data_IF_344302527519
#
_entry.id   IF_344302527519
#
_cell.length_a   1.000
_cell.length_b   1.000
_cell.length_c   1.000
_cell.angle_alpha   90.00
_cell.angle_beta   90.00
_cell.angle_gamma   90.00
#
_symmetry.space_group_name_H-M   'P 1'
#
loop_
_entity.id
_entity.type
_entity.pdbx_description
1 polymer ?
#
# COMPACT_ATOMS: atom_id res chain seq x y z
N UNK A 1 -20.83 6.16 -13.33
CA UNK A 1 -20.40 5.11 -11.64
C UNK A 1 -19.63 6.20 -11.22
N UNK A 2 -19.78 6.69 -9.73
CA UNK A 2 -18.84 7.88 -9.67
C UNK A 2 -18.13 7.67 -8.42
N UNK A 3 -17.02 6.20 -9.37
CA UNK A 3 -15.69 6.49 -8.70
C UNK A 3 -14.97 7.97 -8.44
N UNK A 4 -14.34 8.06 -7.62
CA UNK A 4 -13.69 9.25 -7.57
C UNK A 4 -12.31 8.80 -7.21
N UNK A 5 -11.06 8.72 -7.59
CA UNK A 5 -10.02 8.61 -7.71
C UNK A 5 -9.11 10.44 -7.24
N UNK A 6 -8.53 10.28 -6.50
CA UNK A 6 -7.00 11.27 -6.06
C UNK A 6 -5.94 10.84 -5.89
N UNK A 7 -5.14 11.98 -6.18
CA UNK A 7 -3.66 11.49 -6.11
C UNK A 7 -2.93 12.19 -4.77
N UNK A 8 -2.65 10.93 -4.45
CA UNK A 8 -1.77 11.72 -2.93
C UNK A 8 -1.02 12.60 -3.55
N UNK A 9 -0.24 13.33 -2.58
CA UNK A 9 0.95 14.26 -2.60
C UNK A 9 2.09 13.59 -2.70
N UNK A 10 3.05 13.71 -3.10
CA UNK A 10 4.79 13.41 -2.90
C UNK A 10 4.98 11.98 -3.43
N UNK A 11 6.40 11.62 -3.56
CA UNK A 11 6.78 10.59 -4.18
C UNK A 11 6.78 9.33 -3.28
N UNK A 12 6.65 8.35 -3.60
CA UNK A 12 7.24 7.18 -2.81
C UNK A 12 7.82 6.49 -2.80
N UNK A 13 8.83 5.44 -2.28
CA UNK A 13 9.56 4.54 -2.29
C UNK A 13 8.77 2.83 -2.09
N UNK A 14 9.17 1.84 -2.29
CA UNK A 14 8.86 0.70 -2.25
C UNK A 14 10.23 -0.13 -1.65
N UNK A 15 10.46 -0.78 -0.36
CA UNK A 15 11.83 -1.48 0.02
C UNK A 15 11.22 -2.46 0.12
N UNK A 16 11.67 -4.15 0.08
CA UNK A 16 11.94 -5.55 0.71
C UNK A 16 12.99 -5.20 1.31
N UNK A 17 12.34 -6.32 2.79
CA UNK A 17 13.15 -6.82 3.18
C UNK A 17 13.24 -7.83 3.98
N UNK A 18 13.89 -8.74 3.78
CA UNK A 18 14.11 -10.50 4.12
C UNK A 18 13.56 -10.74 5.45
N UNK A 19 12.85 -11.44 5.60
CA UNK A 19 12.18 -11.56 7.06
C UNK A 19 13.54 -11.86 8.18
N UNK A 20 14.98 -12.20 7.82
CA UNK A 20 16.07 -12.61 8.92
C UNK A 20 16.39 -11.31 9.00
N UNK A 21 16.11 -10.22 7.99
CA UNK A 21 16.75 -8.91 8.12
C UNK A 21 15.64 -7.86 8.92
N UNK A 22 14.78 -8.41 9.17
CA UNK A 22 13.51 -7.71 10.17
C UNK A 22 13.48 -7.02 11.16
N UNK A 23 14.61 -8.16 12.20
CA UNK A 23 14.18 -7.86 13.49
C UNK A 23 15.86 -6.13 13.49
N UNK A 24 16.91 -6.61 12.83
CA UNK A 24 18.02 -5.66 12.31
C UNK A 24 17.64 -4.60 11.87
N UNK A 25 16.53 -4.60 11.13
CA UNK A 25 16.08 -3.04 10.30
C UNK A 25 14.47 -2.31 11.04
N UNK A 26 14.21 -2.85 12.03
CA UNK A 26 12.93 -2.56 13.13
C UNK A 26 13.63 -1.40 13.45
N UNK A 27 14.63 -0.54 13.82
CA UNK A 27 14.67 0.85 14.34
C UNK A 27 14.32 1.60 13.08
N UNK A 28 14.96 1.52 11.78
CA UNK A 28 14.70 2.40 10.87
C UNK A 28 13.05 2.41 10.57
N UNK A 29 12.06 0.75 10.51
CA UNK A 29 10.61 1.12 10.44
C UNK A 29 10.26 1.74 11.78
N UNK A 30 10.20 1.92 12.58
CA UNK A 30 10.21 2.19 13.77
C UNK A 30 10.24 4.07 13.75
N UNK A 31 11.24 4.08 12.98
CA UNK A 31 11.63 5.76 13.37
C UNK A 31 10.58 6.38 11.88
N UNK A 32 10.16 5.36 10.82
CA UNK A 32 9.60 6.17 9.86
C UNK A 32 8.26 6.17 10.18
N UNK A 33 7.71 5.43 11.45
CA UNK A 33 5.89 5.45 11.88
C UNK A 33 6.03 6.76 12.77
N UNK A 34 7.20 6.66 13.78
CA UNK A 34 7.14 7.57 14.39
C UNK A 34 8.29 8.86 14.31
N UNK A 35 7.34 9.41 13.09
CA UNK A 35 8.60 10.82 12.81
C UNK A 35 9.10 11.98 14.09
N UNK A 36 10.12 12.03 14.21
CA UNK A 36 10.15 13.05 15.33
C UNK A 36 11.34 14.54 14.34
N UNK A 37 10.85 15.41 14.65
CA UNK A 37 11.72 16.27 14.09
C UNK A 37 13.35 16.77 14.71
N UNK A 38 13.23 16.07 15.51
CA UNK A 38 14.27 16.36 16.81
C UNK A 38 15.28 14.87 16.59
N UNK A 39 16.17 14.61 15.38
CA UNK A 39 17.18 13.58 16.00
C UNK A 39 18.20 13.85 16.71
N UNK A 40 18.65 13.65 17.40
CA UNK A 40 19.96 13.66 18.80
C UNK A 40 20.88 14.00 17.95
N UNK A 41 21.36 13.87 16.54
CA UNK A 41 22.56 14.12 16.35
C UNK A 41 22.82 14.91 14.83
N UNK A 42 22.15 15.97 14.56
CA UNK A 42 21.90 16.76 14.16
C UNK A 42 22.84 18.44 14.46
N UNK A 43 23.98 18.36 13.67
CA UNK A 43 24.64 19.65 13.94
C UNK A 43 23.82 20.47 13.82
N UNK A 44 24.26 21.95 14.45
CA UNK A 44 23.46 23.11 14.38
C UNK A 44 23.66 23.86 13.18
N UNK A 45 24.44 23.45 12.41
CA UNK A 45 25.20 23.76 10.78
C UNK A 45 24.02 23.51 9.62
N UNK A 46 22.89 22.14 10.02
CA UNK A 46 22.55 21.87 8.92
C UNK A 46 21.14 22.45 8.64
N UNK A 47 21.12 23.10 7.35
CA UNK A 47 19.75 23.79 7.10
C UNK A 47 18.57 22.61 7.92
N UNK A 48 17.35 23.10 8.50
CA UNK A 48 16.40 22.35 8.57
C UNK A 48 15.94 21.39 7.28
N UNK A 49 15.79 20.02 7.43
CA UNK A 49 15.54 19.18 6.54
C UNK A 49 14.23 18.93 7.12
N UNK A 50 13.09 19.71 6.60
CA UNK A 50 11.69 19.53 6.51
C UNK A 50 11.81 18.02 5.75
N UNK A 51 11.63 17.05 6.85
CA UNK A 51 10.82 15.69 6.16
C UNK A 51 9.89 15.52 5.35
N UNK A 52 10.18 15.60 3.88
CA UNK A 52 9.37 15.66 3.36
C UNK A 52 8.04 14.47 3.60
N UNK A 53 6.45 14.46 2.78
CA UNK A 53 6.17 13.13 3.36
C UNK A 53 5.07 13.57 4.62
N UNK A 54 5.29 14.34 5.23
CA UNK A 54 4.50 14.99 6.82
C UNK A 54 3.85 15.97 6.09
N UNK A 55 2.77 15.96 6.29
CA UNK A 55 1.33 16.69 6.29
C UNK A 55 1.94 17.98 7.22
N UNK A 56 1.37 19.03 7.00
CA UNK A 56 1.29 20.21 7.52
C UNK A 56 1.07 20.24 9.43
N UNK A 57 -0.18 18.93 9.93
CA UNK A 57 -0.16 18.31 11.08
C UNK A 57 0.63 17.46 11.65
N UNK A 58 1.44 16.95 10.87
CA UNK A 58 2.54 16.01 11.03
C UNK A 58 1.74 14.45 10.94
N UNK A 59 0.90 14.46 10.30
CA UNK A 59 0.44 13.20 9.89
C UNK A 59 1.30 12.10 8.37
N UNK A 60 1.10 11.24 8.34
CA UNK A 60 2.05 10.23 7.29
C UNK A 60 1.02 10.62 5.92
N UNK A 61 1.75 11.60 4.50
CA UNK A 61 0.83 11.63 3.70
C UNK A 61 0.45 9.95 3.24
N UNK A 62 1.36 9.00 3.21
CA UNK A 62 1.05 7.87 3.21
C UNK A 62 2.19 6.59 3.94
N UNK A 63 2.01 5.68 3.76
CA UNK A 63 2.81 5.22 5.04
C UNK A 63 2.19 3.41 4.76
N UNK A 64 2.98 2.36 4.55
CA UNK A 64 2.28 0.86 4.62
C UNK A 64 3.42 0.45 4.70
N UNK A 65 3.41 -0.46 6.39
CA UNK A 65 4.44 -1.19 6.81
C UNK A 65 3.42 -2.84 6.90
N UNK A 66 4.05 -3.93 5.95
CA UNK A 66 3.59 -4.97 5.79
C UNK A 66 4.42 -5.99 6.36
N UNK A 67 4.47 -6.71 7.20
CA UNK A 67 4.66 -8.23 7.82
C UNK A 67 4.23 -9.51 7.07
N UNK A 68 4.59 -10.32 6.29
CA UNK A 68 3.83 -11.37 5.72
C UNK A 68 4.85 -12.41 6.57
N UNK A 69 4.36 -13.63 5.60
CA UNK A 69 5.20 -15.20 5.48
C UNK A 69 6.47 -15.32 4.79
N UNK A 70 6.48 -13.85 3.50
CA UNK A 70 7.08 -14.16 2.47
C UNK A 70 8.33 -13.44 2.87
N UNK A 71 7.99 -11.79 3.27
CA UNK A 71 8.75 -10.70 3.51
C UNK A 71 8.52 -9.54 4.65
N UNK A 72 8.80 -9.08 4.73
CA UNK A 72 8.63 -7.14 5.47
C UNK A 72 8.75 -6.08 4.15
N UNK A 73 7.48 -5.83 3.89
CA UNK A 73 7.72 -4.74 2.58
C UNK A 73 6.75 -3.24 3.65
N UNK A 74 8.19 -2.47 2.79
CA UNK A 74 7.62 -1.04 3.39
C UNK A 74 7.29 0.14 2.14
N UNK A 75 6.20 0.85 2.23
CA UNK A 75 6.15 1.69 1.17
C UNK A 75 5.93 2.87 2.07
N UNK A 76 6.91 4.15 1.58
CA UNK A 76 6.89 5.87 2.43
C UNK A 76 7.15 6.35 1.51
N UNK A 77 7.06 7.77 1.96
CA UNK A 77 8.00 9.10 1.10
C UNK A 77 8.91 8.35 0.99
N UNK A 78 9.62 8.72 -0.44
CA UNK A 78 11.13 9.06 -1.13
C UNK A 78 12.15 9.46 -0.22
N UNK A 79 11.69 10.48 0.21
CA UNK A 79 12.94 11.19 1.47
C UNK A 79 12.99 10.07 2.74
N UNK A 80 12.28 9.52 3.43
CA UNK A 80 12.29 8.70 4.27
C UNK A 80 13.57 7.34 3.86
N UNK A 81 12.80 6.59 2.76
CA UNK A 81 13.84 5.91 2.23
C UNK A 81 15.37 6.43 2.07
N UNK A 82 15.74 7.72 1.77
CA UNK A 82 16.56 7.78 1.16
C UNK A 82 17.47 8.43 2.34
N UNK A 83 16.69 8.95 3.57
CA UNK A 83 17.33 9.61 4.75
C UNK A 83 17.67 8.93 6.14
N UNK A 84 16.59 7.94 5.93
CA UNK A 84 16.64 6.70 7.39
C UNK A 84 17.28 5.19 7.17
N UNK A 85 16.46 4.51 5.78
CA UNK A 85 16.70 3.67 5.21
C UNK A 85 18.06 3.50 4.36
N UNK A 86 18.05 4.03 3.88
CA UNK A 86 19.60 3.91 2.92
C UNK A 86 20.93 4.10 4.13
N UNK A 87 20.75 5.25 4.76
CA UNK A 87 22.03 5.21 5.96
C UNK A 87 22.00 4.11 7.22
N UNK A 88 21.04 3.53 7.18
CA UNK A 88 20.87 2.29 8.19
C UNK A 88 21.43 0.96 7.13
N UNK A 89 21.05 0.83 5.91
CA UNK A 89 21.84 0.09 5.47
C UNK A 89 22.99 0.01 4.88
N UNK A 90 23.61 1.55 4.69
CA UNK A 90 25.41 1.64 4.53
C UNK A 90 25.85 1.02 6.04
N UNK A 91 25.11 1.23 7.44
CA UNK A 91 26.25 1.32 8.38
C UNK A 91 25.77 -1.07 8.78
N UNK A 92 25.12 -1.46 7.73
CA UNK A 92 25.44 -2.88 7.79
C UNK A 92 26.28 -3.98 6.59
N UNK A 93 27.00 -4.69 7.22
CA UNK A 93 28.02 -5.59 6.27
C UNK A 93 26.96 -5.54 4.88
N UNK A 94 27.87 -5.59 3.98
CA UNK A 94 27.88 -5.48 2.76
C UNK A 94 27.19 -7.03 2.13
N UNK A 95 27.52 -7.96 2.50
CA UNK A 95 26.67 -9.33 2.46
C UNK A 95 25.35 -9.50 3.24
N UNK A 96 24.74 -8.77 4.12
CA UNK A 96 23.83 -8.57 4.52
C UNK A 96 23.01 -7.71 3.94
N UNK A 97 23.17 -6.91 3.69
CA UNK A 97 22.52 -5.75 2.14
C UNK A 97 21.96 -6.43 1.44
N UNK A 98 22.18 -7.48 0.85
CA UNK A 98 22.04 -8.10 -1.02
C UNK A 98 20.70 -8.21 -0.67
N UNK A 99 19.92 -8.87 0.34
CA UNK A 99 19.06 -9.05 0.27
C UNK A 99 17.62 -8.47 0.21
N UNK A 100 18.41 -6.82 1.37
CA UNK A 100 17.33 -5.66 1.06
C UNK A 100 17.12 -5.13 -0.30
N UNK A 101 15.85 -4.89 -1.35
CA UNK A 101 15.95 -4.11 -2.02
C UNK A 101 15.18 -2.50 -1.86
N UNK A 102 15.28 -1.72 -2.47
CA UNK A 102 15.05 -0.34 -2.33
C UNK A 102 14.45 -0.04 -4.17
N UNK A 103 13.38 0.42 -4.03
CA UNK A 103 12.85 0.62 -5.46
C UNK A 103 13.74 1.54 -6.72
N UNK A 104 14.19 1.51 -7.69
CA UNK A 104 14.71 2.24 -8.03
C UNK A 104 13.42 3.31 -8.93
N UNK A 105 12.46 2.82 -9.50
CA UNK A 105 11.56 3.81 -10.07
C UNK A 105 11.08 4.07 -8.72
N UNK A 106 10.36 5.93 -8.28
CA UNK A 106 9.53 6.42 -7.67
C UNK A 106 8.01 5.84 -8.04
N UNK A 107 7.07 5.82 -6.85
CA UNK A 107 5.56 5.67 -7.21
C UNK A 107 4.80 6.95 -6.92
N UNK A 108 3.46 7.20 -7.49
CA UNK A 108 2.68 8.07 -6.86
C UNK A 108 1.50 6.99 -6.51
N UNK A 109 0.84 7.48 -5.29
CA UNK A 109 -0.04 6.72 -4.91
C UNK A 109 -1.56 7.23 -5.58
N UNK A 110 -2.64 6.44 -6.09
CA UNK A 110 -4.15 7.01 -5.94
C UNK A 110 -4.45 6.45 -4.60
N UNK A 111 -5.80 7.07 -4.16
CA UNK A 111 -6.75 6.81 -3.48
C UNK A 111 -8.16 6.73 -4.24
N UNK A 112 -8.32 6.06 -3.71
CA UNK A 112 -10.16 5.02 -4.36
C UNK A 112 -10.68 4.93 -3.77
N UNK A 113 -11.74 5.99 -3.21
CA UNK A 113 -12.73 5.82 -2.44
C UNK A 113 -14.35 5.16 -3.41
N UNK A 114 -14.61 3.93 -3.02
CA UNK A 114 -15.41 3.30 -3.99
C UNK A 114 -16.63 3.01 -3.52
N UNK A 115 -17.09 3.89 -3.29
CA UNK A 115 -18.83 4.02 -3.30
C UNK A 115 -19.40 3.54 -4.67
N UNK A 116 -20.35 2.63 -4.60
CA UNK A 116 -21.05 2.11 -5.36
C UNK A 116 -20.32 0.92 -6.35
N UNK A 117 -19.00 0.37 -6.28
CA UNK A 117 -18.64 -0.76 -6.31
C UNK A 117 -18.90 -1.99 -6.07
N UNK A 118 -19.33 -3.37 -6.62
CA UNK A 118 -19.35 -4.28 -5.80
C UNK A 118 -18.12 -5.02 -5.24
N UNK A 119 -18.12 -5.33 -4.15
CA UNK A 119 -17.11 -5.20 -3.38
C UNK A 119 -16.10 -6.49 -3.79
N UNK A 120 -17.13 -7.60 -4.32
CA UNK A 120 -16.20 -8.55 -5.58
C UNK A 120 -15.63 -8.63 -6.54
N UNK A 121 -16.09 -7.60 -7.30
CA UNK A 121 -15.32 -7.00 -8.62
C UNK A 121 -14.58 -5.78 -8.13
N UNK A 122 -14.71 -5.08 -7.15
CA UNK A 122 -13.77 -4.06 -7.02
C UNK A 122 -12.39 -3.62 -7.51
N UNK A 123 -11.67 -5.09 -6.88
CA UNK A 123 -10.48 -4.73 -7.40
C UNK A 123 -10.04 -5.04 -8.38
N UNK A 124 -10.52 -6.05 -9.82
CA UNK A 124 -10.61 -6.30 -10.74
C UNK A 124 -11.25 -5.17 -11.52
N UNK A 125 -12.60 -4.37 -11.18
CA UNK A 125 -12.39 -3.11 -11.75
C UNK A 125 -11.70 -1.77 -11.79
N UNK A 126 -10.78 -1.67 -10.63
CA UNK A 126 -10.39 -0.76 -10.13
C UNK A 126 -8.50 -0.67 -10.85
N UNK A 127 -8.07 -2.31 -10.99
CA UNK A 127 -6.86 -2.37 -11.52
C UNK A 127 -7.10 -2.67 -13.27
N UNK A 128 -8.11 -2.43 -13.75
CA UNK A 128 -8.56 -3.53 -15.18
C UNK A 128 -7.84 -2.02 -16.16
N UNK A 129 -8.28 -1.28 -15.87
CA UNK A 129 -8.09 0.22 -16.91
C UNK A 129 -6.31 0.21 -16.99
N UNK A 130 -5.63 -0.13 -15.90
CA UNK A 130 -3.77 0.04 -15.47
C UNK A 130 -3.65 -1.32 -16.38
N UNK A 131 -4.37 -1.93 -16.44
CA UNK A 131 -3.28 -3.49 -16.94
C UNK A 131 -3.67 -3.72 -18.05
N UNK A 132 -4.81 -3.49 -18.81
CA UNK A 132 -5.15 -2.65 -20.40
C UNK A 132 -3.84 -1.52 -21.17
N UNK A 133 -3.79 -1.04 -20.12
CA UNK A 133 -2.58 0.25 -20.83
C UNK A 133 -1.38 -0.57 -20.46
N UNK A 134 -1.21 -1.45 -19.76
CA UNK A 134 0.24 -2.19 -19.95
C UNK A 134 0.98 -1.46 -19.06
N UNK A 135 0.29 -1.18 -17.30
CA UNK A 135 0.86 -0.84 -16.34
C UNK A 135 1.54 -1.00 -15.16
N UNK A 136 2.22 -1.45 -15.02
CA UNK A 136 2.51 -2.22 -13.09
C UNK A 136 1.65 -1.43 -12.28
N UNK A 137 0.90 -1.77 -11.71
CA UNK A 137 0.74 -1.68 -10.01
C UNK A 137 0.83 -2.44 -8.97
N UNK A 138 0.70 -1.88 -7.97
CA UNK A 138 0.48 -2.12 -6.40
C UNK A 138 -0.35 -2.01 -5.96
N UNK A 139 -1.32 -2.90 -5.57
CA UNK A 139 -2.46 -2.77 -4.96
C UNK A 139 -2.41 -3.35 -3.07
N UNK A 140 -3.15 -2.30 -2.52
CA UNK A 140 -3.56 -2.06 -1.09
C UNK A 140 -5.18 -2.25 -0.99
N UNK A 141 -5.76 -2.71 -0.25
CA UNK A 141 -6.90 -2.76 0.07
C UNK A 141 -6.87 -2.43 2.03
N UNK A 142 -7.51 -1.35 2.27
CA UNK A 142 -7.42 -1.25 3.62
C UNK A 142 -9.21 -1.10 3.83
N UNK A 143 -9.29 -0.70 5.41
CA UNK A 143 -10.61 -0.61 6.24
C UNK A 143 -11.52 -0.16 5.07
N UNK A 144 -10.99 1.40 4.78
CA UNK A 144 -11.90 2.58 4.10
C UNK A 144 -11.97 3.03 2.93
N UNK A 145 -10.32 2.48 2.25
CA UNK A 145 -10.20 3.12 0.89
C UNK A 145 -8.97 1.98 0.26
N UNK A 146 -8.97 1.85 -1.02
CA UNK A 146 -8.17 0.85 -1.90
C UNK A 146 -7.28 2.25 -2.63
N UNK A 147 -6.00 1.80 -2.01
CA UNK A 147 -4.60 2.60 -2.78
C UNK A 147 -3.92 1.75 -3.72
N UNK A 148 -3.58 2.50 -4.84
CA UNK A 148 -2.79 1.62 -5.97
C UNK A 148 -1.50 2.78 -6.11
N UNK A 149 -0.59 2.20 -6.27
CA UNK A 149 0.82 2.81 -6.09
C UNK A 149 1.07 2.49 -7.78
N UNK A 150 1.62 3.40 -9.01
CA UNK A 150 1.82 3.21 -9.75
C UNK A 150 2.87 4.19 -10.35
N UNK A 151 3.83 3.52 -10.80
CA UNK A 151 5.02 4.61 -10.87
C UNK A 151 5.08 5.38 -11.96
N UNK A 152 5.63 6.71 -11.17
CA UNK A 152 5.67 7.84 -11.45
C UNK A 152 6.05 8.48 -12.71
N UNK A 153 6.49 8.09 -13.95
CA UNK A 153 7.05 8.15 -15.08
C UNK A 153 5.61 7.99 -15.82
N UNK A 154 4.69 6.34 -15.51
CA UNK A 154 3.90 6.94 -16.42
C UNK A 154 2.68 7.64 -15.77
N UNK A 155 2.58 8.41 -15.28
CA UNK A 155 1.22 9.21 -14.72
C UNK A 155 0.33 9.67 -15.63
N UNK A 156 1.15 10.12 -17.24
CA UNK A 156 0.15 10.45 -18.32
C UNK A 156 -0.49 9.24 -18.38
N UNK A 157 -0.22 8.16 -18.67
CA UNK A 157 -0.71 6.81 -19.17
C UNK A 157 -1.84 6.61 -18.22
N UNK A 158 -1.58 6.53 -17.38
CA UNK A 158 -2.42 6.07 -15.75
C UNK A 158 -3.88 7.20 -15.53
N UNK A 159 -3.79 8.88 -15.96
CA UNK A 159 -4.75 9.24 -16.27
C UNK A 159 -6.07 9.41 -17.58
N UNK A 160 -5.23 9.13 -18.82
CA UNK A 160 -5.56 8.54 -19.76
C UNK A 160 -6.24 7.21 -19.82
N UNK A 161 -5.76 6.31 -18.91
CA UNK A 161 -6.63 5.13 -18.62
C UNK A 161 -7.96 5.09 -17.72
N UNK A 162 -7.80 5.70 -16.76
CA UNK A 162 -8.58 5.99 -15.68
C UNK A 162 -9.89 6.85 -16.53
N UNK A 163 -9.37 8.14 -17.29
CA UNK A 163 -10.35 8.63 -17.86
C UNK A 163 -11.25 8.23 -18.80
N UNK A 164 -10.90 7.38 -19.62
CA UNK A 164 -11.09 6.33 -20.46
C UNK A 164 -12.06 5.55 -20.27
N UNK A 165 -12.09 5.34 -18.85
CA UNK A 165 -12.95 4.47 -18.18
C UNK A 165 -13.78 4.88 -17.53
N UNK A 166 -14.09 6.35 -17.15
CA UNK A 166 -15.33 6.75 -16.85
C UNK A 166 -14.89 7.56 -15.75
N UNK A 167 -13.47 7.06 -14.92
CA UNK A 167 -13.31 7.24 -13.59
C UNK A 167 -13.18 9.04 -13.84
N UNK A 168 -13.92 9.48 -12.34
CA UNK A 168 -13.27 10.91 -11.52
C UNK A 168 -12.39 11.11 -11.24
N UNK A 169 -11.70 11.97 -11.96
CA UNK A 169 -10.28 12.57 -11.03
C UNK A 169 -10.41 13.95 -9.87
N UNK A 170 -9.99 13.81 -8.81
CA UNK A 170 -10.28 15.29 -7.79
C UNK A 170 -9.76 16.37 -8.86
N UNK A 171 -10.60 17.52 -8.38
CA UNK A 171 -10.62 18.77 -9.04
C UNK A 171 -9.13 19.63 -9.06
N UNK A 172 -8.47 18.77 -7.81
CA UNK A 172 -6.98 19.88 -7.80
C UNK A 172 -6.25 18.97 -9.02
N UNK A 173 -6.51 18.26 -9.67
CA UNK A 173 -5.59 17.62 -10.25
C UNK A 173 -6.26 17.62 -11.77
N UNK A 174 -7.87 18.07 -12.32
CA UNK A 174 -8.25 18.29 -13.96
C UNK A 174 -7.62 19.43 -14.51
N UNK A 175 -7.07 20.19 -13.72
CA UNK A 175 -6.04 21.27 -14.58
C UNK A 175 -4.64 20.74 -15.34
N UNK A 176 -4.62 19.32 -14.91
CA UNK A 176 -3.31 19.18 -15.87
C UNK A 176 -3.59 18.29 -17.10
N UNK A 177 -4.65 17.92 -17.20
CA UNK A 177 -5.41 17.70 -18.65
C UNK A 177 -5.97 18.72 -19.01
N UNK A 178 -6.13 19.40 -18.58
CA UNK A 178 -6.48 21.15 -19.75
C UNK A 178 -5.12 21.94 -20.43
N UNK A 179 -4.08 21.38 -19.74
CA UNK A 179 -2.79 22.40 -20.22
C UNK A 179 -2.48 21.70 -21.37
N UNK A 180 -2.04 22.00 -22.38
CA UNK A 180 -1.50 21.65 -23.62
C UNK A 180 -1.66 20.38 -24.08
N UNK A 181 -2.52 20.07 -24.81
CA UNK A 181 -2.27 19.48 -26.31
C UNK A 181 -3.38 20.59 -27.35
N UNK A 182 -2.13 21.33 -27.45
CA UNK A 182 -1.46 22.20 -28.67
C UNK A 182 -0.51 21.02 -29.64
N UNK A 183 -0.74 20.46 -30.89
CA UNK A 183 0.25 19.49 -31.34
C UNK A 183 1.29 20.33 -32.07
N UNK A 184 2.25 20.35 -30.75
CA UNK A 184 3.59 20.41 -31.32
C UNK A 184 4.17 19.18 -32.03
N UNK A 185 4.08 19.43 -33.49
CA UNK A 185 4.96 18.80 -34.24
C UNK A 185 6.64 18.94 -33.58
N UNK A 186 7.07 17.42 -32.93
CA UNK A 186 8.83 17.34 -32.77
C UNK A 186 8.97 15.88 -32.44
N UNK A 187 9.16 15.35 -33.65
CA UNK A 187 9.99 14.28 -33.89
C UNK A 187 11.32 14.19 -33.59
N UNK A 188 11.31 14.08 -32.36
CA UNK A 188 13.13 13.68 -31.74
C UNK A 188 12.62 13.12 -30.52
N UNK A 189 12.82 11.88 -30.09
CA UNK A 189 13.52 10.91 -29.04
C UNK A 189 12.29 9.68 -29.35
N UNK A 190 11.84 8.95 -30.20
CA UNK A 190 11.85 7.41 -30.16
C UNK A 190 12.71 6.62 -29.60
N UNK A 191 13.06 6.63 -28.53
CA UNK A 191 14.33 5.61 -27.74
C UNK A 191 13.31 4.72 -27.56
N UNK A 192 14.20 3.59 -28.97
CA UNK A 192 13.75 2.27 -29.14
C UNK A 192 13.47 1.34 -27.69
N UNK A 193 12.44 1.12 -27.19
CA UNK A 193 12.00 0.50 -26.28
C UNK A 193 11.84 -0.88 -27.12
N UNK A 194 12.34 -2.22 -26.87
CA UNK A 194 12.31 -3.44 -27.16
C UNK A 194 10.80 -3.75 -27.65
N UNK A 195 10.08 -4.29 -28.72
CA UNK A 195 9.00 -4.34 -29.07
C UNK A 195 8.43 -5.21 -27.58
N UNK A 196 7.56 -4.71 -26.82
CA UNK A 196 7.03 -4.96 -25.79
C UNK A 196 5.84 -5.72 -26.61
N UNK A 197 5.39 -6.82 -26.02
CA UNK A 197 4.45 -7.84 -26.07
C UNK A 197 2.86 -6.23 -26.36
N UNK A 198 2.67 -6.44 -27.36
CA UNK A 198 0.98 -5.26 -27.24
C UNK A 198 0.08 -5.51 -25.97
N UNK A 199 -0.59 -4.84 -25.68
CA UNK A 199 -1.53 -5.10 -24.25
C UNK A 199 -2.62 -6.01 -24.69
N UNK A 200 -3.14 -6.67 -23.50
CA UNK A 200 -3.77 -7.63 -23.73
C UNK A 200 -5.22 -6.73 -24.60
N UNK A 201 -5.93 -7.38 -25.35
CA UNK A 201 -6.93 -7.04 -26.10
C UNK A 201 -8.49 -7.06 -25.79
N UNK A 202 -8.71 -7.71 -24.31
CA UNK A 202 -9.94 -8.13 -23.48
C UNK A 202 -9.20 -9.16 -22.81
N UNK A 203 -10.57 -9.20 -21.56
CA UNK A 203 -10.17 -10.02 -20.06
C UNK A 203 -9.47 -11.30 -20.31
N UNK A 204 -10.53 -12.06 -21.09
CA UNK A 204 -9.65 -13.38 -21.45
C UNK A 204 -8.07 -13.61 -21.74
N UNK A 205 -7.85 -13.22 -22.46
CA UNK A 205 -6.48 -12.59 -23.01
C UNK A 205 -5.93 -12.66 -22.02
N UNK A 206 -6.03 -11.43 -21.23
CA UNK A 206 -5.36 -10.62 -20.01
C UNK A 206 -5.00 -11.64 -19.10
N UNK A 207 -5.72 -12.56 -18.76
CA UNK A 207 -6.44 -13.36 -17.39
C UNK A 207 -5.20 -15.02 -18.09
N UNK A 208 -5.53 -15.23 -19.63
CA UNK A 208 -4.71 -16.30 -20.23
C UNK A 208 -3.01 -15.33 -20.17
N UNK A 209 -2.60 -14.72 -20.17
CA UNK A 209 -1.25 -13.98 -20.49
C UNK A 209 -0.72 -13.92 -18.97
N UNK A 210 -1.56 -13.74 -17.79
CA UNK A 210 -1.70 -13.40 -16.50
C UNK A 210 -1.09 -14.55 -15.82
N UNK A 211 -1.63 -16.37 -15.74
CA UNK A 211 -1.48 -17.15 -15.26
C UNK A 211 -0.66 -18.16 -16.16
N UNK A 212 -0.38 -17.80 -17.64
CA UNK A 212 1.11 -18.12 -18.46
C UNK A 212 2.37 -17.57 -17.34
N UNK A 213 2.17 -16.64 -17.25
CA UNK A 213 3.36 -15.77 -16.31
C UNK A 213 3.62 -16.08 -15.40
N UNK A 214 2.65 -16.53 -14.52
CA UNK A 214 2.78 -16.90 -13.16
C UNK A 214 3.71 -18.59 -13.26
N UNK A 215 2.57 -19.10 -13.96
CA UNK A 215 3.40 -20.89 -14.12
C UNK A 215 4.54 -21.22 -14.73
N UNK A 216 4.78 -19.73 -15.51
CA UNK A 216 5.98 -20.21 -16.33
C UNK A 216 7.46 -19.40 -15.03
N UNK A 217 7.26 -18.92 -14.33
CA UNK A 217 8.00 -18.42 -13.01
C UNK A 217 8.01 -19.69 -11.90
N UNK A 218 7.07 -20.98 -11.67
CA UNK A 218 6.55 -21.59 -10.56
C UNK A 218 5.93 -20.46 -9.57
N UNK A 219 5.13 -20.11 -9.64
CA UNK A 219 4.64 -18.97 -8.80
C UNK A 219 3.80 -20.37 -8.49
N UNK A 220 3.34 -20.26 -6.84
CA UNK A 220 2.48 -20.87 -6.06
C UNK A 220 1.77 -20.21 -5.49
N UNK A 221 -0.26 -20.72 -5.03
CA UNK A 221 -0.97 -20.07 -4.14
C UNK A 221 -0.85 -20.95 -3.10
N UNK A 222 -0.68 -20.40 -1.97
CA UNK A 222 -0.42 -20.54 -0.35
C UNK A 222 -0.93 -20.71 0.69
N UNK A 223 -1.74 -21.39 1.62
CA UNK A 223 -2.02 -20.65 2.30
C UNK A 223 -1.57 -21.23 3.44
N UNK A 224 -1.23 -20.28 4.45
CA UNK A 224 -0.67 -20.79 5.94
C UNK A 224 -1.81 -21.05 6.97
N UNK A 225 -0.88 -22.66 7.63
CA UNK A 225 -1.72 -23.53 8.41
C UNK A 225 -2.12 -22.02 9.59
N UNK A 226 -2.86 -22.43 10.38
CA UNK A 226 -3.52 -21.49 11.62
C UNK A 226 -3.07 -19.80 11.12
N UNK A 227 -3.03 -19.03 9.98
CA UNK A 227 -3.52 -17.93 10.26
C UNK A 227 -4.54 -17.67 9.50
N UNK A 228 -4.74 -16.82 10.48
CA UNK A 228 -6.47 -16.30 10.24
C UNK A 228 -5.93 -14.82 10.39
N UNK A 229 -6.53 -13.56 9.97
CA UNK A 229 -6.75 -12.21 9.37
C UNK A 229 -8.35 -11.88 9.92
N UNK A 230 -7.52 -10.52 10.52
CA UNK A 230 -8.63 -9.34 10.38
C UNK A 230 -8.65 -8.27 10.52
N UNK A 231 -9.66 -7.63 9.71
CA UNK A 231 -9.43 -6.38 9.24
C UNK A 231 -10.15 -5.13 10.40
N UNK A 232 -9.24 -4.12 10.43
CA UNK A 232 -9.72 -3.30 11.58
C UNK A 232 -9.20 -1.98 11.24
N UNK A 233 -9.52 -0.57 11.82
CA UNK A 233 -9.24 0.49 11.82
C UNK A 233 -8.80 1.17 13.37
N UNK A 234 -7.67 2.00 13.57
CA UNK A 234 -8.18 2.49 14.72
C UNK A 234 -9.10 3.39 14.89
N UNK A 235 -9.07 3.34 16.41
CA UNK A 235 -10.31 4.22 16.55
C UNK A 235 -10.02 5.23 16.84
N UNK A 236 -11.00 6.49 16.17
CA UNK A 236 -10.94 7.86 16.22
C UNK A 236 -10.55 8.49 17.62
N UNK A 237 -9.86 9.13 17.81
CA UNK A 237 -9.85 9.82 19.14
C UNK A 237 -10.26 11.65 18.60
N UNK A 238 -12.03 11.73 18.59
CA UNK A 238 -12.34 12.85 18.30
C UNK A 238 -11.21 13.85 18.64
N UNK A 239 -11.15 14.87 18.57
CA UNK A 239 -9.81 16.22 18.94
C UNK A 239 -10.72 16.98 19.68
N UNK A 240 -12.24 16.82 19.94
CA UNK A 240 -13.27 17.30 20.75
C UNK A 240 -13.03 16.99 22.39
N UNK A 241 -12.49 15.65 22.86
CA UNK A 241 -12.48 15.04 23.94
C UNK A 241 -11.48 15.36 24.47
N UNK A 242 -10.07 15.93 23.66
CA UNK A 242 -8.76 16.53 24.53
C UNK A 242 -9.18 18.05 24.54
N UNK A 243 -10.02 18.74 24.17
CA UNK A 243 -10.44 20.08 24.71
C UNK A 243 -11.10 20.42 26.09
N UNK A 244 -11.95 19.49 26.37
CA UNK A 244 -12.28 19.48 28.06
C UNK A 244 -11.78 19.52 28.91
N UNK A 245 -10.09 18.63 28.74
CA UNK A 245 -9.42 18.75 29.85
C UNK A 245 -8.59 19.53 30.27
N UNK A 246 -8.48 20.95 29.45
CA UNK A 246 -7.85 21.78 30.29
C UNK A 246 -8.42 23.42 30.00
N UNK A 247 -9.25 23.42 31.49
CA UNK A 247 -9.77 24.88 31.94
C UNK A 247 -8.17 25.92 31.17
N UNK A 248 -9.38 27.07 30.63
CA UNK A 248 -8.40 28.09 29.93
C UNK A 248 -8.04 29.13 30.96
N UNK A 249 -6.87 28.87 31.59
CA UNK A 249 -6.58 29.98 32.26
C UNK A 249 -5.68 30.84 31.52
N UNK A 250 -6.52 32.25 31.95
CA UNK A 250 -6.23 33.50 31.19
C UNK A 250 -4.54 34.01 31.27
N UNK A 251 -3.55 33.41 30.91
CA UNK A 251 -2.40 34.06 30.92
C UNK A 251 -1.94 34.65 29.39
N UNK A 252 -1.03 35.41 29.34
CA UNK A 252 -0.68 36.72 28.15
C UNK A 252 -0.08 36.07 27.02
N UNK A 253 -0.49 36.46 26.48
CA UNK A 253 0.36 36.18 24.79
C UNK A 253 2.03 36.59 25.43
N UNK A 254 2.38 35.27 25.43
CA UNK A 254 4.53 34.98 24.84
C UNK A 254 4.12 34.27 23.08
N UNK A 255 4.91 35.30 22.36
CA UNK A 255 5.05 34.62 21.14
C UNK A 255 6.14 33.67 21.54
N UNK A 256 5.96 32.57 21.73
CA UNK A 256 6.99 30.93 21.48
C UNK A 256 5.97 30.75 20.73
N UNK A 257 5.69 30.35 19.36
CA UNK A 257 5.60 28.93 18.46
C UNK A 257 6.25 28.15 18.91
N UNK A 258 5.18 27.00 20.59
CA UNK A 258 5.96 25.68 20.21
C UNK A 258 5.10 24.76 19.68
N UNK A 259 5.71 24.52 18.85
CA UNK A 259 5.89 23.71 17.81
C UNK A 259 5.00 22.57 18.18
N UNK A 260 3.98 22.21 18.16
CA UNK A 260 3.24 21.18 18.58
C UNK A 260 3.68 19.98 18.52
N UNK A 261 3.69 19.05 19.68
CA UNK A 261 4.69 17.94 19.38
C UNK A 261 3.49 16.90 18.78
N UNK A 262 4.01 16.39 17.86
CA UNK A 262 3.05 15.46 16.46
C UNK A 262 2.37 14.10 17.96
N UNK A 263 2.92 13.87 18.97
CA UNK A 263 2.49 13.22 20.13
C UNK A 263 0.86 13.49 20.55
N UNK A 264 0.44 15.26 20.80
CA UNK A 264 -0.19 15.60 21.02
C UNK A 264 -1.57 15.24 19.74
N UNK A 265 -1.84 14.77 19.10
CA UNK A 265 -2.46 14.31 17.54
C UNK A 265 -2.16 13.17 17.61
N UNK A 266 -1.94 12.28 18.12
CA UNK A 266 -1.71 11.07 17.24
C UNK A 266 -2.72 10.00 18.75
N UNK A 267 -3.53 9.34 18.39
CA UNK A 267 -3.73 8.17 19.34
C UNK A 267 -2.56 7.33 20.34
N UNK A 268 -1.83 8.06 21.44
CA UNK A 268 -0.80 7.36 21.69
C UNK A 268 -1.21 5.63 22.41
N UNK A 269 -2.15 5.38 22.42
CA UNK A 269 -2.60 3.68 23.24
C UNK A 269 -2.57 3.11 21.77
N UNK A 270 -3.26 3.71 20.57
CA UNK A 270 -3.05 2.93 19.45
C UNK A 270 -1.15 2.66 18.76
N UNK A 271 -0.91 4.00 19.05
CA UNK A 271 0.50 3.79 18.25
C UNK A 271 1.08 2.86 19.24
N UNK A 272 1.35 2.85 20.75
CA UNK A 272 2.17 2.19 21.83
C UNK A 272 1.76 0.54 21.23
N UNK A 273 0.33 0.04 20.98
CA UNK A 273 -0.09 -1.19 20.39
C UNK A 273 0.64 -1.85 19.10
N UNK A 274 1.00 -0.75 18.41
CA UNK A 274 1.27 -1.14 16.87
C UNK A 274 2.71 -1.10 16.73
N UNK A 275 3.33 -0.62 17.75
CA UNK A 275 4.78 -0.60 18.09
C UNK A 275 5.41 -1.67 18.80
N UNK A 276 4.14 -2.16 19.89
CA UNK A 276 4.27 -3.75 20.31
C UNK A 276 4.11 -5.04 19.32
N UNK A 277 3.32 -4.88 18.48
CA UNK A 277 2.83 -5.69 17.66
C UNK A 277 4.01 -5.63 16.51
N UNK A 278 4.96 -4.93 16.50
CA UNK A 278 5.95 -4.58 15.66
C UNK A 278 6.87 -5.34 16.08
N UNK A 279 7.35 -4.97 17.13
CA UNK A 279 8.19 -5.67 17.90
C UNK A 279 8.11 -7.21 18.56
N UNK A 280 6.99 -7.76 18.63
CA UNK A 280 6.66 -9.12 18.64
C UNK A 280 6.70 -10.04 17.49
N UNK A 281 7.19 -9.18 16.49
CA UNK A 281 7.91 -9.78 14.74
C UNK A 281 6.49 -10.67 14.57
N UNK A 282 5.29 -10.51 14.39
CA UNK A 282 4.09 -11.10 13.67
C UNK A 282 4.43 -11.83 12.47
N UNK A 283 3.96 -12.91 12.46
CA UNK A 283 3.51 -13.72 11.33
C UNK A 283 3.03 -13.03 10.27
N UNK A 284 2.31 -11.78 10.48
CA UNK A 284 1.39 -11.35 9.55
C UNK A 284 0.95 -9.84 10.10
N UNK A 285 0.72 -8.62 9.83
CA UNK A 285 0.66 -7.55 9.82
C UNK A 285 0.71 -6.27 9.15
N UNK A 286 -0.37 -5.77 8.26
CA UNK A 286 -0.28 -5.10 7.59
C UNK A 286 -0.72 -3.65 8.37
N UNK A 287 -0.07 -2.72 8.13
CA UNK A 287 -0.69 -1.37 8.75
C UNK A 287 -0.34 -0.44 7.77
N UNK A 288 -1.55 -0.02 7.34
CA UNK A 288 -1.54 1.29 6.14
C UNK A 288 -2.18 3.11 7.14
N UNK A 289 -1.46 3.79 7.25
CA UNK A 289 -1.37 5.05 7.51
C UNK A 289 -1.59 6.07 6.39
N UNK A 290 -2.30 6.53 5.97
CA UNK A 290 -2.82 7.87 4.95
C UNK A 290 -3.30 8.84 5.48
N UNK A 291 -3.43 10.15 5.20
CA UNK A 291 -3.63 11.48 4.87
C UNK A 291 -4.85 11.28 5.62
N UNK A 292 -6.02 10.77 5.40
CA UNK A 292 -7.54 11.39 4.74
C UNK A 292 -8.66 9.83 5.84
N UNK A 293 -7.46 8.93 5.76
CA UNK A 293 -8.12 7.86 6.65
C UNK A 293 -7.70 7.40 7.73
N UNK A 294 -8.24 6.50 8.92
CA UNK A 294 -7.81 6.60 10.27
C UNK A 294 -6.61 5.37 9.95
N UNK A 295 -5.82 5.30 10.79
CA UNK A 295 -5.13 3.79 10.73
C UNK A 295 -5.27 2.85 10.16
N UNK A 296 -5.38 2.00 9.42
CA UNK A 296 -5.76 0.79 8.79
C UNK A 296 -5.39 -0.48 8.94
N UNK A 297 -5.66 -1.10 9.94
CA UNK A 297 -4.53 -2.58 10.37
C UNK A 297 -5.62 -4.24 9.43
N UNK A 298 -4.76 -4.93 8.96
CA UNK A 298 -5.14 -6.10 8.32
C UNK A 298 -3.84 -6.62 9.14
N UNK A 299 -4.03 -7.79 10.39
CA UNK A 299 -3.40 -8.38 11.21
C UNK A 299 -3.69 -10.08 11.77
N UNK A 300 -2.83 -10.72 12.02
CA UNK A 300 -3.16 -12.18 12.38
C UNK A 300 -4.03 -11.99 13.75
N UNK A 301 -5.61 -12.43 14.11
CA UNK A 301 -6.32 -12.73 14.87
C UNK A 301 -5.77 -12.41 16.63
N UNK A 302 -4.46 -13.28 16.44
CA UNK A 302 -3.51 -13.71 17.55
C UNK A 302 -2.47 -12.50 17.83
N UNK A 303 -2.52 -11.01 17.53
CA UNK A 303 -2.25 -10.22 17.38
C UNK A 303 -3.83 -9.04 18.38
N UNK A 304 -4.81 -9.62 18.35
CA UNK A 304 -6.10 -8.58 18.96
C UNK A 304 -5.44 -8.18 20.60
N UNK A 305 -5.28 -9.64 21.62
CA UNK A 305 -5.25 -8.71 22.24
C UNK A 305 -3.97 -7.91 23.10
N UNK A 306 -3.02 -7.69 22.33
CA UNK A 306 -2.15 -6.11 21.95
C UNK A 306 -2.71 -5.08 22.39
N UNK A 307 -3.88 -4.56 21.43
CA UNK A 307 -4.71 -4.05 20.97
C UNK A 307 -5.65 -3.29 21.97
N UNK A 308 -6.50 -4.18 22.23
CA UNK A 308 -7.44 -4.26 23.54
C UNK A 308 -8.40 -3.59 22.63
N UNK A 309 -9.39 -2.00 23.42
CA UNK A 309 -10.43 -1.85 23.08
C UNK A 309 -9.54 -0.91 21.76
N UNK A 310 -8.67 -0.60 21.23
CA UNK A 310 -8.31 0.81 20.37
C UNK A 310 -8.52 0.43 18.89
N UNK A 311 -9.54 -0.69 18.32
CA UNK A 311 -9.85 -0.96 16.86
C UNK A 311 -10.75 -1.15 17.10
N UNK A 312 -11.18 -0.84 16.02
CA UNK A 312 -12.76 -0.90 15.43
C UNK A 312 -12.83 -1.68 14.15
N UNK A 313 -13.88 -2.32 14.45
CA UNK A 313 -14.46 -3.41 13.12
C UNK A 313 -14.56 -4.26 13.62
N UNK A 314 -14.80 -5.93 12.76
CA UNK A 314 -15.39 -6.75 13.38
C UNK A 314 -13.96 -7.44 12.81
N UNK A 315 -13.58 -7.79 14.64
CA UNK A 315 -12.66 -8.26 15.04
C UNK A 315 -12.73 -9.85 15.14
N UNK A 316 -14.40 -10.43 15.29
CA UNK A 316 -14.68 -11.75 15.16
C UNK A 316 -14.82 -12.55 14.21
N UNK A 317 -14.86 -11.74 12.84
CA UNK A 317 -14.75 -12.00 11.41
C UNK A 317 -13.40 -13.01 11.68
N UNK A 318 -13.30 -13.98 10.46
CA UNK A 318 -11.98 -14.53 10.16
C UNK A 318 -12.04 -14.57 8.74
N UNK A 319 -10.60 -14.07 8.00
CA UNK A 319 -10.13 -13.54 6.59
C UNK A 319 -8.75 -15.08 6.61
N UNK A 320 -8.47 -15.55 5.31
CA UNK A 320 -7.97 -16.21 5.30
C UNK A 320 -6.85 -15.93 4.28
N UNK A 321 -5.32 -15.47 4.26
CA UNK A 321 -4.65 -15.02 3.26
C UNK A 321 -4.41 -15.98 2.30
N UNK A 322 -4.45 -16.07 1.18
CA UNK A 322 -3.77 -16.85 0.18
C UNK A 322 -2.61 -16.20 -0.39
N UNK A 323 -1.33 -17.00 -0.24
CA UNK A 323 -0.05 -15.82 -0.58
C UNK A 323 0.42 -16.68 -2.04
N UNK A 324 1.02 -15.30 -2.88
CA UNK A 324 1.29 -15.83 -4.31
C UNK A 324 3.06 -15.13 -4.29
N UNK A 325 3.96 -15.91 -4.28
CA UNK A 325 5.23 -15.74 -3.87
C UNK A 325 5.75 -15.32 -5.82
N UNK A 326 5.92 -13.92 -5.62
CA UNK A 326 5.88 -13.31 -6.91
C UNK A 326 7.51 -13.04 -6.69
N UNK A 327 8.40 -13.46 -6.08
CA UNK A 327 10.15 -13.40 -5.98
C UNK A 327 10.48 -13.51 -7.11
N UNK A 328 10.13 -14.69 -8.23
CA UNK A 328 10.69 -14.59 -9.29
C UNK A 328 10.38 -13.70 -10.93
N UNK A 329 9.16 -13.23 -10.60
CA UNK A 329 8.83 -12.15 -11.51
C UNK A 329 9.63 -11.35 -11.94
N UNK A 330 9.40 -10.17 -13.03
CA UNK A 330 9.95 -9.49 -13.35
C UNK A 330 9.54 -8.26 -13.15
N UNK A 331 10.53 -7.20 -12.11
CA UNK A 331 10.01 -6.17 -11.38
C UNK A 331 8.74 -5.47 -12.38
N UNK A 332 8.62 -5.53 -13.95
CA UNK A 332 7.73 -4.76 -14.89
C UNK A 332 6.63 -5.82 -14.90
N UNK A 333 6.05 -6.74 -14.61
CA UNK A 333 5.37 -7.40 -14.77
C UNK A 333 4.13 -7.03 -14.46
N UNK A 334 2.59 -6.72 -15.49
CA UNK A 334 1.57 -5.99 -15.39
C UNK A 334 0.83 -7.02 -15.45
N UNK A 335 -0.74 -6.35 -14.73
CA UNK A 335 -1.91 -7.46 -15.31
C UNK A 335 -2.44 -8.66 -13.97
N UNK A 336 -1.02 -8.29 -12.92
CA UNK A 336 -1.27 -9.57 -12.11
C UNK A 336 -2.29 -9.75 -10.96
N UNK A 337 -2.83 -8.43 -10.76
CA UNK A 337 -3.86 -7.79 -9.41
C UNK A 337 -5.33 -8.13 -10.36
N UNK A 338 -5.50 -7.75 -11.26
CA UNK A 338 -6.53 -7.88 -12.45
C UNK A 338 -6.58 -9.48 -12.50
N UNK A 339 -6.11 -9.91 -13.46
CA UNK A 339 -5.96 -11.48 -13.89
C UNK A 339 -6.36 -12.26 -12.88
N UNK A 340 -5.54 -12.47 -11.44
CA UNK A 340 -5.81 -12.45 -10.29
C UNK A 340 -7.25 -12.46 -9.80
N UNK A 341 -7.51 -11.37 -9.42
CA UNK A 341 -9.08 -10.94 -8.97
C UNK A 341 -9.84 -11.04 -9.65
N UNK A 342 -9.99 -10.97 -11.42
CA UNK A 342 -10.76 -11.43 -12.18
C UNK A 342 -11.51 -12.27 -12.94
N UNK A 343 -10.04 -13.43 -12.44
CA UNK A 343 -10.23 -15.01 -12.24
C UNK A 343 -11.54 -15.40 -10.72
N UNK A 344 -10.99 -14.83 -10.40
CA UNK A 344 -11.51 -15.31 -8.64
C UNK A 344 -13.32 -14.94 -8.81
N UNK A 345 -13.61 -13.41 -9.09
CA UNK A 345 -14.72 -12.92 -9.18
C UNK A 345 -15.56 -13.86 -10.48
N UNK A 346 -15.61 -14.60 -11.36
CA UNK A 346 -15.97 -14.89 -11.99
C UNK A 346 -16.00 -16.52 -11.53
N UNK A 347 -15.39 -17.09 -10.79
CA UNK A 347 -15.60 -18.67 -10.08
C UNK A 347 -16.24 -18.38 -8.90
N UNK A 348 -16.55 -17.52 -8.20
CA UNK A 348 -17.71 -17.45 -6.91
C UNK A 348 -18.93 -16.73 -7.38
N UNK A 349 -20.34 -17.75 -7.16
CA UNK A 349 -21.43 -17.54 -7.74
C UNK A 349 -22.11 -16.09 -7.32
N UNK A 350 -22.37 -15.20 -8.17
CA UNK A 350 -23.03 -13.99 -7.72
C UNK A 350 -23.80 -13.38 -6.42
N UNK A 351 -24.83 -14.55 -6.06
CA UNK A 351 -25.66 -14.57 -4.68
C UNK A 351 -25.01 -14.15 -3.63
N UNK A 352 -23.68 -14.02 -3.27
CA UNK A 352 -23.38 -13.67 -1.84
C UNK A 352 -22.53 -12.76 -2.17
N UNK A 353 -22.61 -11.63 -1.91
CA UNK A 353 -21.69 -10.14 -1.33
C UNK A 353 -20.47 -10.80 -1.36
N UNK A 354 -19.87 -11.25 -2.06
CA UNK A 354 -17.96 -11.97 -1.64
C UNK A 354 -17.16 -10.72 -1.73
N UNK A 355 -16.82 -10.43 -0.48
CA UNK A 355 -15.67 -9.22 -0.87
C UNK A 355 -14.11 -9.91 -1.03
N UNK A 356 -13.72 -9.35 -1.68
CA UNK A 356 -12.09 -9.68 -1.67
C UNK A 356 -11.63 -8.77 -1.71
N UNK A 357 -10.11 -8.99 -0.78
CA UNK A 357 -9.38 -7.83 -0.65
C UNK A 357 -7.97 -8.14 -0.75
N UNK A 358 -7.02 -7.65 -1.64
CA UNK A 358 -6.07 -7.41 -2.16
C UNK A 358 -4.59 -6.63 -1.37
N UNK A 359 -3.75 -7.18 -0.66
CA UNK A 359 -2.38 -6.95 -1.03
C UNK A 359 -1.14 -7.35 -1.76
N UNK A 360 -0.86 -6.32 -2.13
CA UNK A 360 0.49 -6.22 -2.87
C UNK A 360 1.74 -5.54 -1.77
N UNK A 361 2.91 -6.40 -1.82
CA UNK A 361 4.08 -6.35 -1.45
C UNK A 361 4.97 -6.28 -2.26
N UNK A 362 6.17 -6.23 -1.81
CA UNK A 362 7.30 -5.97 -2.60
C UNK A 362 7.70 -7.10 -3.75
N UNK A 363 7.24 -8.01 -3.33
CA UNK A 363 8.12 -9.57 -3.47
C UNK A 363 6.58 -10.70 -3.67
N UNK A 364 5.12 -9.92 -3.41
CA UNK A 364 3.96 -10.74 -3.16
C UNK A 364 2.92 -10.49 -3.57
N UNK A 365 1.77 -11.20 -3.76
CA UNK A 365 0.57 -10.79 -3.39
C UNK A 365 -0.06 -11.47 -3.01
N UNK A 366 -1.37 -11.30 -2.12
CA UNK A 366 -1.91 -11.85 -1.02
C UNK A 366 -3.62 -11.62 -1.56
N UNK A 367 -4.12 -12.12 -1.84
CA UNK A 367 -5.90 -12.11 -1.70
C UNK A 367 -6.30 -12.66 -0.64
N UNK A 368 -7.40 -11.98 0.20
CA UNK A 368 -7.90 -12.01 1.28
C UNK A 368 -9.50 -12.54 0.96
N UNK A 369 -9.54 -13.28 1.71
CA UNK A 369 -11.22 -13.97 1.25
C UNK A 369 -11.67 -14.39 2.88
N UNK A 370 -12.78 -14.58 2.94
CA UNK A 370 -13.50 -14.84 3.60
C UNK A 370 -13.05 -16.44 4.09
N UNK A 371 -13.29 -17.22 4.67
CA UNK A 371 -12.77 -18.99 4.68
C UNK A 371 -13.22 -19.76 3.54
N UNK A 372 -14.65 -19.34 3.37
CA UNK A 372 -15.25 -20.63 2.78
C UNK A 372 -15.48 -19.81 1.50
N UNK A 373 -14.79 -18.92 0.72
CA UNK A 373 -14.43 -18.16 -0.30
C UNK A 373 -13.22 -18.57 -0.82
N UNK A 374 -12.04 -18.62 0.38
CA UNK A 374 -10.45 -19.31 0.13
C UNK A 374 -10.73 -20.88 0.08
N UNK A 375 -11.15 -21.59 0.27
CA UNK A 375 -11.45 -22.62 -0.08
C UNK A 375 -12.19 -22.78 -1.62
N UNK A 376 -12.70 -21.89 -2.24
CA UNK A 376 -13.32 -22.42 -3.52
C UNK A 376 -12.35 -21.57 -4.53
N UNK A 377 -11.63 -20.50 -3.66
CA UNK A 377 -10.13 -19.72 -4.32
C UNK A 377 -9.12 -20.99 -4.78
N UNK A 378 -8.60 -21.50 -3.75
CA UNK A 378 -7.74 -22.31 -3.90
C UNK A 378 -7.99 -23.59 -4.70
N UNK A 379 -9.25 -23.95 -4.83
CA UNK A 379 -10.00 -24.96 -5.87
C UNK A 379 -9.60 -24.40 -7.53
N UNK A 380 -9.86 -23.11 -7.35
CA UNK A 380 -9.87 -22.27 -8.78
C UNK A 380 -8.19 -21.89 -9.47
N UNK A 381 -7.58 -21.68 -8.58
CA UNK A 381 -6.09 -21.38 -8.07
C UNK A 381 -5.05 -22.41 -8.59
N UNK A 382 -5.00 -23.51 -7.77
CA UNK A 382 -4.36 -24.49 -7.55
C UNK A 382 -3.66 -25.20 -9.47
N UNK A 383 -5.24 -25.64 -9.93
CA UNK A 383 -5.08 -25.90 -11.52
C UNK A 383 -4.00 -25.09 -12.23
N UNK A 384 -4.55 -23.85 -12.20
CA UNK A 384 -4.07 -22.98 -13.25
C UNK A 384 -2.60 -22.61 -12.70
N UNK A 385 -2.06 -22.54 -11.64
CA UNK A 385 -0.09 -22.67 -11.27
C UNK A 385 0.23 -24.09 -11.05
N UNK A 386 -0.44 -25.17 -11.17
CA UNK A 386 0.27 -26.02 -11.42
C UNK A 386 0.01 -26.86 -12.90
N UNK A 387 1.65 -27.08 -13.28
CA UNK A 387 2.18 -27.78 -14.31
C UNK A 387 1.58 -29.17 -14.42
N UNK A 388 0.53 -29.72 -15.10
CA UNK A 388 -0.06 -30.66 -15.37
C UNK A 388 1.07 -31.25 -16.17
#
# INVERSE_FOLDING_TARGET
MNTQVSFLEGTYTLIHIPLELYPTLLQPILRILLPQTQSLNFSRDSTEYELEGLTTDFQHGFLNISVTPIECSVVCHSSWAKNVFEPALNALPKPICKGVSISEDTFMILAVTSAGLDPGGRVMELSSPLAFAGIPIFFITTYYSDFILVPTKEKVKVVKALVTKGFELSENQSSFVNSSYAPRNSDSDLSQQPPGTPPPSNYDELQARTFDLLLKNNVKACVEADLELVQCSGRETSPLMNAYSTRPSMSRKSSTDYRRSWITHVDTKLYTCIVSALVSQPRFLSLTLAQDDPPSLLLDKTLLPIFDESLVGDTEGVLIPIFLDLRKLPAKSTGIVCGVAGRLAKGTDVSESSELSYLSTARAGTVILSREQSIRAMEILTPLLTKS
#
